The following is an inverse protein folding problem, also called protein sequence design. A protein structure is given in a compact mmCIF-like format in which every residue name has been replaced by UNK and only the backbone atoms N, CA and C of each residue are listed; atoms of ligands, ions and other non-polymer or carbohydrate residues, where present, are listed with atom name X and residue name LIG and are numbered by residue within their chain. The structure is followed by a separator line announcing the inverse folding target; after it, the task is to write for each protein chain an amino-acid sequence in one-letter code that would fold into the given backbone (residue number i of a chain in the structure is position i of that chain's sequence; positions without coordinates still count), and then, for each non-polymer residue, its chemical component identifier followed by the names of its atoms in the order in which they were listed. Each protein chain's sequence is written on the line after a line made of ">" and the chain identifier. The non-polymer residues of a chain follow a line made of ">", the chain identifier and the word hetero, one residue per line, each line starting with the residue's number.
data_IF_247735003717
#
_entry.id   IF_247735003717
#
_cell.length_a   1.000
_cell.length_b   1.000
_cell.length_c   1.000
_cell.angle_alpha   90.00
_cell.angle_beta   90.00
_cell.angle_gamma   90.00
#
_symmetry.space_group_name_H-M   'P 1'
#
loop_
_entity.id
_entity.type
_entity.pdbx_description
1 polymer ?
#
# COMPACT_ATOMS: atom_id res chain seq x y z
N UNK A 1 5.12 -26.16 1.29
CA UNK A 1 4.77 -24.86 0.82
C UNK A 1 6.34 -24.14 0.93
N UNK A 2 6.93 -24.14 -0.28
CA UNK A 2 8.34 -23.40 -0.10
C UNK A 2 8.43 -22.45 0.60
N UNK A 3 9.03 -22.62 1.97
CA UNK A 3 9.26 -21.06 3.14
C UNK A 3 9.90 -20.37 2.97
N UNK A 4 10.85 -20.48 1.43
CA UNK A 4 12.25 -19.68 1.08
C UNK A 4 11.78 -18.75 -0.29
N UNK A 5 10.53 -18.41 0.06
CA UNK A 5 9.79 -17.41 -1.14
C UNK A 5 10.57 -16.05 -0.09
N UNK A 6 11.70 -15.36 -0.78
CA UNK A 6 12.13 -13.90 -0.29
C UNK A 6 11.39 -13.27 -0.64
N UNK A 7 10.29 -12.26 -0.32
CA UNK A 7 9.53 -11.49 -0.68
C UNK A 7 10.39 -9.90 -1.04
N UNK A 8 10.42 -10.35 -2.41
CA UNK A 8 11.16 -8.31 -2.53
C UNK A 8 10.16 -7.70 -2.75
N UNK A 9 10.19 -6.06 -2.46
CA UNK A 9 9.80 -5.24 -2.79
C UNK A 9 9.74 -4.61 -4.04
N UNK A 10 10.74 -5.21 -4.83
CA UNK A 10 11.06 -4.55 -6.07
C UNK A 10 10.06 -4.48 -7.37
N UNK A 11 9.15 -5.52 -7.29
CA UNK A 11 7.92 -5.86 -7.84
C UNK A 11 6.58 -4.21 -8.05
N UNK A 12 7.00 -3.25 -6.93
CA UNK A 12 5.89 -2.98 -6.16
C UNK A 12 6.70 -1.62 -5.79
N UNK A 13 7.31 -1.32 -5.45
CA UNK A 13 8.54 -0.25 -5.60
C UNK A 13 8.34 0.70 -6.87
N UNK A 14 8.91 1.79 -6.63
CA UNK A 14 9.76 2.61 -7.21
C UNK A 14 11.08 2.25 -8.08
N UNK A 15 11.55 0.98 -8.45
CA UNK A 15 12.52 0.48 -9.19
C UNK A 15 12.19 0.30 -10.85
N UNK A 16 13.11 -0.24 -11.39
CA UNK A 16 13.09 -0.10 -12.59
C UNK A 16 12.17 -1.50 -13.24
N UNK A 17 11.57 -2.10 -12.61
CA UNK A 17 10.91 -3.32 -12.52
C UNK A 17 9.79 -3.40 -11.99
N UNK A 18 9.10 -2.16 -11.36
CA UNK A 18 8.17 -1.75 -10.64
C UNK A 18 6.52 -1.62 -10.77
N UNK A 19 5.99 -2.74 -11.85
CA UNK A 19 4.62 -2.64 -12.63
C UNK A 19 3.67 -3.80 -11.69
N UNK A 20 4.82 -4.43 -11.42
CA UNK A 20 3.60 -6.02 -11.02
C UNK A 20 3.00 -6.74 -11.63
N UNK A 21 3.69 -6.56 -13.05
CA UNK A 21 2.66 -7.41 -13.92
C UNK A 21 1.63 -6.76 -14.63
N UNK A 22 1.16 -5.55 -13.78
CA UNK A 22 0.24 -5.15 -13.96
C UNK A 22 -0.04 -3.94 -14.97
N UNK A 23 -1.57 -4.09 -15.57
CA UNK A 23 -1.60 -2.83 -17.06
C UNK A 23 -1.57 -1.39 -16.17
N UNK A 24 -0.69 -0.42 -16.27
CA UNK A 24 -0.52 0.53 -15.65
C UNK A 24 0.24 0.42 -14.64
N UNK A 25 0.83 -0.16 -13.79
CA UNK A 25 1.15 -1.01 -12.59
C UNK A 25 1.80 0.41 -11.62
N UNK A 26 3.04 0.50 -12.82
CA UNK A 26 4.09 1.56 -12.52
C UNK A 26 3.77 2.64 -12.06
N UNK A 27 2.38 3.46 -13.07
CA UNK A 27 1.81 4.54 -12.85
C UNK A 27 0.68 4.72 -11.70
N UNK A 28 -0.14 3.51 -11.53
CA UNK A 28 -0.47 3.63 -10.34
C UNK A 28 -0.02 2.84 -9.32
N UNK A 29 1.30 2.91 -9.17
CA UNK A 29 1.94 2.78 -7.50
C UNK A 29 2.42 4.34 -7.23
N UNK A 30 2.62 4.69 -8.75
CA UNK A 30 3.35 6.22 -8.54
C UNK A 30 1.97 7.42 -8.46
N UNK A 31 1.16 6.58 -8.33
CA UNK A 31 -0.47 7.39 -7.66
C UNK A 31 -0.63 7.24 -6.40
N UNK A 32 -0.25 6.25 -6.42
CA UNK A 32 -0.29 5.74 -5.08
C UNK A 32 0.90 6.39 -3.74
N UNK A 33 1.48 6.89 -4.25
CA UNK A 33 3.08 7.11 -3.35
C UNK A 33 2.48 8.99 -3.20
N UNK A 34 1.87 9.76 -4.68
CA UNK A 34 1.49 11.04 -4.33
C UNK A 34 0.48 11.39 -4.00
N UNK A 35 -0.79 10.09 -3.42
CA UNK A 35 -1.34 10.37 -2.48
C UNK A 35 -1.32 10.72 -1.45
N UNK A 36 0.12 10.10 -0.99
CA UNK A 36 0.38 10.37 0.35
C UNK A 36 1.22 11.62 0.59
N UNK A 37 2.53 11.74 -0.37
CA UNK A 37 2.81 13.35 -0.73
C UNK A 37 3.07 14.26 -0.07
N UNK A 38 1.77 14.93 0.28
CA UNK A 38 1.20 16.23 0.53
C UNK A 38 1.92 17.24 -0.54
N UNK A 39 1.97 16.73 -1.62
CA UNK A 39 2.50 17.66 -2.89
C UNK A 39 1.15 17.65 -3.98
N UNK A 40 0.46 18.64 -3.85
CA UNK A 40 -0.41 18.56 -4.67
C UNK A 40 -0.24 19.02 -5.98
N UNK A 41 1.03 19.58 -6.28
CA UNK A 41 1.49 19.84 -7.77
C UNK A 41 1.32 18.74 -8.71
N UNK A 42 2.35 17.73 -8.02
CA UNK A 42 2.62 16.42 -8.24
C UNK A 42 1.71 15.28 -8.39
N UNK A 43 0.60 15.29 -6.96
CA UNK A 43 -0.72 14.81 -7.07
C UNK A 43 -1.68 14.87 -8.28
N UNK A 44 -1.67 16.52 -8.57
CA UNK A 44 -2.20 16.63 -10.00
C UNK A 44 -1.80 16.27 -10.89
N UNK A 45 -0.31 16.54 -11.30
CA UNK A 45 0.09 15.79 -12.66
C UNK A 45 0.35 14.20 -12.92
N UNK A 46 0.14 13.72 -12.10
CA UNK A 46 -0.34 12.00 -11.87
C UNK A 46 -1.04 11.80 -12.35
N UNK A 47 -2.34 12.46 -11.81
CA UNK A 47 -3.67 12.08 -11.76
C UNK A 47 -4.28 12.42 -13.03
N UNK A 48 -3.44 13.56 -14.10
CA UNK A 48 -3.79 13.93 -15.79
C UNK A 48 -3.00 12.89 -16.61
N UNK A 49 -1.71 12.17 -15.56
CA UNK A 49 -1.00 11.32 -16.35
C UNK A 49 -1.97 9.82 -16.55
N UNK A 50 -2.24 9.63 -15.37
CA UNK A 50 -3.60 8.30 -15.32
C UNK A 50 -4.79 8.29 -16.19
N UNK A 51 -5.56 9.82 -16.62
CA UNK A 51 -6.57 10.25 -17.26
C UNK A 51 -6.09 9.77 -18.86
N UNK A 52 -4.92 10.24 -19.06
CA UNK A 52 -4.65 10.47 -20.61
C UNK A 52 -4.25 8.77 -20.97
N UNK A 53 -3.79 7.73 -19.88
CA UNK A 53 -3.09 6.81 -20.08
C UNK A 53 -4.33 5.12 -19.72
N UNK A 54 -5.13 5.61 -18.80
CA UNK A 54 -6.00 4.67 -18.65
C UNK A 54 -7.76 5.34 -18.74
N UNK A 55 -7.92 6.87 -18.85
CA UNK A 55 -9.16 7.20 -18.68
C UNK A 55 -9.69 7.33 -17.16
N UNK A 56 -10.89 8.31 -17.26
CA UNK A 56 -11.05 8.55 -16.17
C UNK A 56 -11.82 7.68 -15.48
N UNK A 57 -12.54 6.39 -15.68
CA UNK A 57 -13.15 5.79 -14.93
C UNK A 57 -11.72 4.88 -13.77
N UNK A 58 -10.55 4.34 -14.54
CA UNK A 58 -9.57 3.85 -14.08
C UNK A 58 -8.73 4.96 -12.83
N UNK A 59 -8.81 5.96 -13.07
CA UNK A 59 -8.61 7.28 -11.81
C UNK A 59 -9.62 6.94 -10.46
N UNK A 60 -10.82 7.54 -11.05
CA UNK A 60 -12.03 6.83 -9.88
C UNK A 60 -11.35 5.54 -9.16
N UNK A 61 -11.85 4.28 -9.72
CA UNK A 61 -11.17 3.12 -9.16
C UNK A 61 -9.99 2.94 -8.13
N UNK A 62 -9.16 3.43 -9.11
CA UNK A 62 -7.88 3.57 -8.11
C UNK A 62 -7.90 4.43 -7.18
N UNK A 63 -8.11 5.69 -7.02
CA UNK A 63 -8.35 6.31 -5.86
C UNK A 63 -9.38 5.51 -4.72
N UNK A 64 -10.64 4.90 -5.14
CA UNK A 64 -11.54 4.36 -4.44
C UNK A 64 -10.67 3.86 -3.80
N UNK A 65 -10.01 2.36 -4.16
CA UNK A 65 -9.66 1.64 -3.67
C UNK A 65 -8.31 1.95 -2.84
N UNK A 66 -7.73 3.24 -3.03
CA UNK A 66 -6.24 3.84 -1.74
C UNK A 66 -7.13 4.03 -0.63
N UNK A 67 -8.15 4.86 -1.08
CA UNK A 67 -9.31 5.64 -0.03
C UNK A 67 -9.86 4.38 1.03
N UNK A 68 -10.05 3.27 0.17
CA UNK A 68 -10.59 2.28 0.90
C UNK A 68 -9.86 1.32 2.16
N UNK A 69 -8.30 0.86 1.43
CA UNK A 69 -7.19 0.53 2.52
C UNK A 69 -7.04 1.72 3.36
N UNK A 70 -7.35 2.56 3.40
CA UNK A 70 -6.64 3.85 4.31
C UNK A 70 -7.75 3.82 5.71
N UNK A 71 -9.12 3.40 5.07
CA UNK A 71 -10.09 3.16 5.90
C UNK A 71 -10.03 2.31 6.42
N UNK A 72 -9.35 1.26 6.03
CA UNK A 72 -9.73 -0.24 6.85
C UNK A 72 -8.54 -0.23 7.85
N UNK A 73 -7.56 0.26 7.26
CA UNK A 73 -6.16 0.62 8.56
C UNK A 73 -6.48 1.25 9.45
N UNK A 74 -7.41 2.49 9.71
CA UNK A 74 -8.32 3.40 10.87
C UNK A 74 -9.14 2.49 11.74
N UNK A 75 -9.53 1.53 11.21
CA UNK A 75 -10.66 0.73 11.39
C UNK A 75 -9.81 -0.22 12.38
N UNK A 76 -9.27 -0.75 12.10
CA UNK A 76 -8.20 -2.24 12.27
C UNK A 76 -7.04 -1.45 13.73
N UNK A 77 -6.65 -0.37 13.78
CA UNK A 77 -5.91 0.63 14.83
C UNK A 77 -7.24 0.70 16.10
N UNK A 78 -8.44 1.20 15.17
CA UNK A 78 -9.28 1.61 16.30
C UNK A 78 -10.00 0.57 17.17
N UNK A 79 -10.14 -0.59 16.67
CA UNK A 79 -10.74 -1.92 17.22
C UNK A 79 -9.65 -3.08 17.78
N UNK A 80 -8.28 -2.90 17.12
CA UNK A 80 -6.78 -3.54 17.68
C UNK A 80 -7.45 -4.72 17.27
N UNK A 81 -7.97 -5.21 15.70
CA UNK A 81 -8.03 -5.88 14.97
C UNK A 81 -6.89 -7.05 14.64
N UNK A 82 -6.49 -8.47 15.57
CA UNK A 82 -5.64 -9.22 15.06
C UNK A 82 -5.52 -9.90 14.11
N UNK A 83 -3.96 -9.85 13.82
CA UNK A 83 -3.63 -10.78 12.58
C UNK A 83 -4.50 -11.94 12.82
N UNK A 84 -4.92 -12.80 11.61
CA UNK A 84 -4.81 -14.05 11.61
C UNK A 84 -3.81 -14.94 11.95
N UNK A 85 -3.89 -16.35 12.62
CA UNK A 85 -2.85 -16.92 12.65
C UNK A 85 -1.84 -16.99 12.09
N UNK A 86 -2.24 -17.59 10.88
CA UNK A 86 -1.56 -17.92 9.62
C UNK A 86 -0.35 -17.14 9.37
N UNK A 87 -1.12 -15.68 9.43
CA UNK A 87 -0.26 -14.31 8.84
C UNK A 87 0.70 -13.81 10.15
N UNK A 88 0.69 -14.58 11.64
CA UNK A 88 1.96 -14.07 12.43
C UNK A 88 3.22 -14.43 12.47
N UNK A 89 3.41 -15.50 12.00
CA UNK A 89 5.02 -15.97 11.67
C UNK A 89 5.43 -15.59 10.51
N UNK A 90 4.91 -15.34 9.33
CA UNK A 90 5.42 -15.16 8.15
C UNK A 90 5.22 -13.41 7.84
N UNK A 91 5.11 -13.14 8.70
CA UNK A 91 5.03 -11.31 8.60
C UNK A 91 5.95 -10.87 9.41
N UNK A 92 6.63 -11.86 10.16
CA UNK A 92 7.44 -10.80 11.42
C UNK A 92 8.56 -10.37 10.55
N UNK A 93 9.53 -10.69 9.54
CA UNK A 93 10.18 -10.09 8.61
C UNK A 93 9.74 -9.09 8.11
N UNK A 94 8.79 -8.70 7.44
CA UNK A 94 8.24 -7.71 7.16
C UNK A 94 8.05 -6.40 7.76
N UNK A 95 7.03 -7.16 9.04
CA UNK A 95 6.94 -6.27 9.78
C UNK A 95 8.53 -5.26 10.68
N UNK A 96 9.18 -6.27 10.63
CA UNK A 96 10.04 -5.61 11.27
C UNK A 96 11.12 -4.39 10.24
N UNK A 97 11.03 -4.95 8.74
CA UNK A 97 11.50 -3.90 7.79
C UNK A 97 10.79 -3.24 7.13
N UNK A 98 9.89 -3.04 7.32
CA UNK A 98 8.70 -1.63 7.49
C UNK A 98 9.06 -0.84 8.29
N UNK A 99 8.87 -1.06 9.86
CA UNK A 99 9.42 -0.79 10.77
C UNK A 99 7.73 -0.88 11.51
N UNK A 100 6.73 -1.22 11.09
CA UNK A 100 5.24 -1.55 11.56
C UNK A 100 4.77 -1.31 13.11
N UNK A 101 6.38 -2.36 13.60
CA UNK A 101 6.25 -2.92 15.34
C UNK A 101 5.93 -1.35 16.19
N UNK A 102 6.54 -0.49 15.34
CA UNK A 102 6.87 1.25 15.99
C UNK A 102 5.26 1.82 16.19
N UNK A 103 4.51 1.73 15.61
CA UNK A 103 3.00 2.21 15.96
C UNK A 103 2.10 1.33 16.99
N UNK A 104 1.35 2.47 17.10
CA UNK A 104 0.46 1.98 18.89
C UNK A 104 -0.62 1.69 17.90
N UNK A 105 -1.65 0.71 18.07
CA UNK A 105 -2.84 -0.03 17.85
C UNK A 105 -3.49 0.18 19.10
N UNK A 106 -4.63 0.30 19.48
CA UNK A 106 -5.26 -0.01 20.44
C UNK A 106 -5.08 -0.84 21.44
N UNK A 107 -5.04 -1.97 20.95
CA UNK A 107 -3.84 -3.50 22.08
C UNK A 107 -2.92 -3.00 22.55
N UNK A 108 -1.70 -2.50 22.04
CA UNK A 108 -0.81 -1.81 22.88
C UNK A 108 -1.22 -0.85 24.06
N UNK A 109 -2.04 0.15 23.81
CA UNK A 109 -2.52 0.90 24.49
C UNK A 109 -3.20 0.79 26.18
N UNK A 110 -3.38 -0.90 25.71
CA UNK A 110 -4.04 -1.88 27.39
C UNK A 110 -3.35 -2.46 27.96
N UNK A 111 -1.88 -2.87 28.02
CA UNK A 111 -0.99 -3.52 28.50
C UNK A 111 -0.34 -2.01 29.35
#
# INVERSE_FOLDING_TARGET
>A
MNQDAEVTFEAIDNSESGDGGVEHGALLSRLCEAIYNEDQGQLASIKDQVIEAAGADVLVDAVAVSAHFYMMTRIADATGTPLDAGSVEPSIQIRELVGVNAFTSRREAQK
#
